data_IF_250889030985
#
_entry.id   IF_250889030985
#
_cell.length_a   1.000
_cell.length_b   1.000
_cell.length_c   1.000
_cell.angle_alpha   90.00
_cell.angle_beta   90.00
_cell.angle_gamma   90.00
#
_symmetry.space_group_name_H-M   'P 1'
#
loop_
_entity.id
_entity.type
_entity.pdbx_description
1 polymer ?
#
# COMPACT_ATOMS: atom_id res chain seq x y z
N UNK A 1 -15.21 -31.04 10.21
CA UNK A 1 -13.84 -30.43 10.73
C UNK A 1 -12.43 -30.47 10.23
N UNK A 2 -12.24 -31.90 9.90
CA UNK A 2 -10.53 -31.91 9.31
C UNK A 2 -10.73 -31.57 8.11
N UNK A 3 -11.54 -32.24 6.98
CA UNK A 3 -11.52 -31.39 5.75
C UNK A 3 -11.59 -30.12 5.47
N UNK A 4 -12.35 -29.07 6.75
CA UNK A 4 -12.56 -27.72 6.33
C UNK A 4 -10.89 -27.47 6.33
N UNK A 5 -10.50 -27.53 7.60
CA UNK A 5 -9.04 -27.48 7.55
C UNK A 5 -7.81 -28.10 6.36
N UNK A 6 -8.10 -28.68 5.64
CA UNK A 6 -7.26 -29.07 4.79
C UNK A 6 -7.52 -28.09 3.34
N UNK A 7 -9.30 -28.44 3.46
CA UNK A 7 -9.17 -26.88 2.42
C UNK A 7 -8.87 -25.59 2.49
N UNK A 8 -8.55 -24.94 3.74
CA UNK A 8 -8.10 -23.92 4.30
C UNK A 8 -6.47 -23.95 3.85
N UNK A 9 -5.77 -24.75 4.36
CA UNK A 9 -4.72 -25.21 4.20
C UNK A 9 -4.20 -25.03 2.54
N UNK A 10 -5.29 -25.57 1.65
CA UNK A 10 -4.67 -25.53 0.57
C UNK A 10 -5.01 -24.47 -0.06
N UNK A 11 -6.49 -23.47 0.32
CA UNK A 11 -6.16 -21.81 0.09
C UNK A 11 -5.25 -21.50 0.13
N UNK A 12 -4.79 -20.93 1.29
CA UNK A 12 -3.77 -20.62 1.93
C UNK A 12 -2.05 -20.98 1.10
N UNK A 13 -2.17 -22.17 0.64
CA UNK A 13 -1.08 -22.45 0.13
C UNK A 13 -0.86 -22.20 -1.31
N UNK A 14 -2.49 -22.07 -1.75
CA UNK A 14 -2.34 -21.47 -3.42
C UNK A 14 -2.16 -19.78 -3.35
N UNK A 15 -2.83 -19.35 -2.29
CA UNK A 15 -2.66 -17.76 -2.24
C UNK A 15 -1.40 -17.44 -2.24
N UNK A 16 -0.58 -17.97 -1.14
CA UNK A 16 0.77 -17.84 -0.52
C UNK A 16 1.76 -17.97 -2.04
N UNK A 17 1.75 -19.00 -2.43
CA UNK A 17 2.42 -19.27 -4.29
C UNK A 17 2.10 -18.36 -5.01
N UNK A 18 0.48 -17.61 -4.99
CA UNK A 18 0.58 -16.56 -5.88
C UNK A 18 0.96 -15.05 -5.76
N UNK A 19 0.96 -14.78 -4.61
CA UNK A 19 1.81 -13.74 -3.76
C UNK A 19 3.13 -13.65 -3.82
N UNK A 20 3.95 -14.75 -3.89
CA UNK A 20 5.20 -14.59 -3.97
C UNK A 20 5.71 -13.98 -5.51
N UNK A 21 5.15 -15.03 -6.63
CA UNK A 21 5.15 -14.64 -8.03
C UNK A 21 4.35 -13.24 -7.92
N UNK A 22 3.61 -12.70 -7.84
CA UNK A 22 3.37 -11.09 -7.74
C UNK A 22 5.09 -10.51 -7.14
N UNK A 23 5.25 -10.53 -5.98
CA UNK A 23 6.22 -10.16 -5.38
C UNK A 23 7.66 -10.23 -6.52
N UNK A 24 7.77 -11.42 -7.39
CA UNK A 24 8.72 -11.44 -7.98
C UNK A 24 8.66 -10.54 -9.31
N UNK A 25 7.64 -10.59 -10.08
CA UNK A 25 7.41 -9.37 -10.88
C UNK A 25 7.59 -8.31 -10.36
N UNK A 26 6.92 -7.68 -9.25
CA UNK A 26 7.66 -6.12 -8.45
C UNK A 26 9.08 -5.99 -8.49
N UNK A 27 9.70 -7.67 -8.28
CA UNK A 27 11.30 -7.26 -7.90
C UNK A 27 11.97 -7.21 -9.55
N UNK A 28 10.86 -7.75 -10.17
CA UNK A 28 11.56 -7.57 -11.64
C UNK A 28 11.13 -6.06 -12.29
N UNK A 29 10.73 -4.91 -11.48
CA UNK A 29 10.15 -4.13 -12.00
C UNK A 29 11.00 -2.68 -11.36
N UNK A 30 10.99 -1.37 -12.42
CA UNK A 30 11.73 -0.81 -11.61
C UNK A 30 10.78 0.29 -10.53
N UNK A 31 9.34 -0.03 -10.07
CA UNK A 31 8.48 0.21 -9.46
C UNK A 31 7.19 -0.10 -9.49
N UNK A 32 6.77 0.45 -8.98
CA UNK A 32 4.71 0.43 -8.85
C UNK A 32 4.11 1.98 -9.07
N UNK A 33 2.92 2.05 -10.53
CA UNK A 33 2.44 2.82 -10.78
C UNK A 33 1.10 2.51 -11.15
N UNK A 34 0.36 3.39 -10.28
CA UNK A 34 -1.44 3.16 -10.43
C UNK A 34 -2.11 4.42 -11.45
N UNK A 35 -1.25 4.98 -12.07
CA UNK A 35 -1.26 6.58 -12.73
C UNK A 35 -0.85 6.08 -14.17
N UNK A 36 -1.28 6.02 -15.10
CA UNK A 36 -1.09 5.75 -16.72
C UNK A 36 -0.72 6.87 -16.77
N UNK A 37 -0.63 8.00 -16.32
CA UNK A 37 -0.21 9.61 -17.26
C UNK A 37 1.12 9.64 -16.41
N UNK A 38 2.03 8.82 -15.53
CA UNK A 38 2.98 9.04 -14.65
C UNK A 38 3.79 7.43 -14.70
N UNK A 39 3.73 7.17 -15.60
CA UNK A 39 4.39 5.79 -16.29
C UNK A 39 5.78 5.87 -16.36
N UNK A 40 6.48 5.19 -15.59
CA UNK A 40 7.73 4.98 -15.85
C UNK A 40 8.40 3.70 -16.72
N UNK A 41 9.92 3.81 -17.46
CA UNK A 41 10.14 3.02 -17.90
C UNK A 41 10.22 1.31 -17.10
N UNK A 42 10.02 -0.47 -17.80
CA UNK A 42 10.05 -1.07 -16.73
C UNK A 42 9.21 -0.89 -15.67
N UNK A 43 8.57 -0.37 -15.28
CA UNK A 43 7.07 -0.19 -14.07
C UNK A 43 6.68 -1.73 -14.05
N UNK A 44 5.26 -1.31 -12.95
CA UNK A 44 4.83 -2.70 -12.71
C UNK A 44 3.29 -1.70 -12.91
N UNK A 45 2.72 -1.80 -13.33
CA UNK A 45 1.04 -0.89 -13.19
C UNK A 45 0.20 -1.76 -12.71
N UNK A 46 -0.49 -1.13 -12.04
CA UNK A 46 -1.78 -1.41 -11.18
C UNK A 46 -2.66 -1.16 -11.93
N UNK A 47 -3.86 -2.09 -12.39
CA UNK A 47 -5.16 -1.31 -13.22
C UNK A 47 -6.00 -1.18 -12.07
N UNK A 48 -5.91 -0.47 -10.73
CA UNK A 48 -7.37 0.28 -10.14
C UNK A 48 -8.27 0.72 -10.46
N UNK A 49 -9.64 -0.17 -9.97
CA UNK A 49 -10.84 0.20 -10.01
C UNK A 49 -11.31 1.44 -9.37
N UNK A 50 -12.09 2.75 -9.43
CA UNK A 50 -12.82 3.33 -8.63
C UNK A 50 -14.31 3.43 -8.82
N UNK A 51 -15.20 4.23 -8.16
CA UNK A 51 -16.32 4.30 -8.94
C UNK A 51 -17.13 4.87 -9.79
N UNK A 52 -16.01 6.13 -10.54
CA UNK A 52 -16.16 6.29 -11.91
C UNK A 52 -14.92 6.37 -12.51
N UNK A 53 -14.03 5.41 -12.35
CA UNK A 53 -12.77 4.78 -13.48
C UNK A 53 -12.61 3.45 -13.52
N UNK A 54 -11.96 3.20 -14.45
CA UNK A 54 -11.53 1.74 -14.31
C UNK A 54 -10.05 1.29 -15.28
N UNK A 55 -9.42 0.90 -14.25
CA UNK A 55 -7.67 1.16 -14.39
C UNK A 55 -7.47 0.25 -15.61
N UNK A 56 -8.49 -1.21 -15.95
CA UNK A 56 -8.07 -2.25 -16.61
C UNK A 56 -7.94 -1.74 -18.17
N UNK A 57 -8.46 -0.41 -18.49
CA UNK A 57 -8.59 0.45 -19.65
C UNK A 57 -7.32 0.41 -20.37
N UNK A 58 -6.38 0.90 -19.59
CA UNK A 58 -5.28 1.69 -19.72
C UNK A 58 -3.97 0.68 -19.90
N UNK A 59 -4.34 -1.09 -19.45
CA UNK A 59 -3.23 -1.60 -19.07
C UNK A 59 -2.56 -2.10 -20.33
N UNK A 60 -3.02 -2.16 -21.65
CA UNK A 60 -2.32 -2.85 -22.66
C UNK A 60 -1.69 -0.83 -23.33
N UNK A 61 -1.98 0.10 -22.81
CA UNK A 61 -1.18 1.77 -23.26
C UNK A 61 -0.38 1.42 -22.23
N UNK A 62 -0.22 1.38 -20.79
CA UNK A 62 1.06 1.28 -19.84
C UNK A 62 1.75 -0.23 -20.65
N UNK A 63 1.53 -0.94 -21.21
CA UNK A 63 2.53 -1.94 -21.76
C UNK A 63 2.98 -1.39 -22.63
N UNK A 64 2.27 -0.55 -23.87
CA UNK A 64 2.69 0.26 -25.21
C UNK A 64 3.98 1.23 -24.82
N UNK A 65 3.61 2.22 -23.20
CA UNK A 65 4.36 3.35 -23.03
C UNK A 65 5.64 3.01 -22.15
N UNK A 66 5.63 1.39 -22.10
CA UNK A 66 6.99 0.83 -21.69
C UNK A 66 6.64 0.48 -19.90
N UNK A 67 5.51 0.50 -19.83
CA UNK A 67 5.49 -0.42 -18.64
C UNK A 67 6.24 -2.17 -18.63
N UNK A 68 6.69 -2.73 -17.88
CA UNK A 68 7.03 -4.11 -18.03
C UNK A 68 6.20 -5.11 -18.02
N UNK A 69 5.37 -5.07 -16.88
CA UNK A 69 3.96 -5.95 -16.35
C UNK A 69 2.61 -4.88 -15.88
N UNK A 70 1.35 -5.53 -16.35
CA UNK A 70 0.43 -4.85 -16.01
C UNK A 70 -0.28 -5.55 -14.68
N UNK A 71 -0.82 -5.21 -13.97
CA UNK A 71 -2.18 -6.38 -12.61
C UNK A 71 -2.95 -5.38 -13.48
N UNK A 72 -4.21 -6.56 -14.03
CA UNK A 72 -5.69 -6.38 -14.13
C UNK A 72 -6.75 -7.58 -13.61
N UNK A 73 -7.62 -7.03 -13.73
CA UNK A 73 -8.81 -8.16 -12.76
C UNK A 73 -9.96 -8.12 -13.66
N UNK A 74 -9.59 -7.77 -14.86
CA UNK A 74 -10.50 -8.30 -16.30
C UNK A 74 -9.83 -9.58 -17.24
N UNK A 75 -10.72 -10.70 -17.00
CA UNK A 75 -9.97 -11.79 -17.99
C UNK A 75 -9.81 -11.51 -19.37
N UNK A 76 -10.69 -10.75 -20.27
CA UNK A 76 -10.62 -10.47 -21.39
C UNK A 76 -9.74 -9.28 -21.51
N UNK A 77 -9.18 -9.08 -20.75
CA UNK A 77 -8.08 -7.50 -20.91
C UNK A 77 -6.83 -8.04 -20.87
N UNK A 78 -7.04 -9.97 -19.75
CA UNK A 78 -5.19 -10.25 -19.48
C UNK A 78 -5.02 -11.56 -20.67
N UNK A 79 -6.08 -11.57 -21.57
CA UNK A 79 -5.90 -12.69 -22.85
C UNK A 79 -5.34 -12.17 -23.96
N UNK A 80 -5.25 -10.43 -23.78
CA UNK A 80 -4.53 -9.60 -24.96
C UNK A 80 -3.10 -9.96 -24.74
N UNK A 81 -2.22 -9.99 -23.79
CA UNK A 81 -0.58 -10.25 -23.94
C UNK A 81 -0.31 -10.83 -22.35
N UNK A 82 0.75 -11.32 -22.45
CA UNK A 82 1.31 -12.34 -21.71
C UNK A 82 1.95 -11.36 -20.41
N UNK A 83 1.87 -10.21 -20.88
CA UNK A 83 2.77 -9.14 -19.42
C UNK A 83 1.33 -8.57 -19.02
N UNK A 84 -0.15 -8.76 -19.13
CA UNK A 84 -0.69 -8.78 -18.56
C UNK A 84 -1.33 -9.91 -17.46
N UNK A 85 -0.97 -9.45 -16.17
CA UNK A 85 -1.17 -10.45 -15.06
C UNK A 85 -2.80 -10.60 -14.84
N UNK A 86 -2.94 -11.47 -14.75
CA UNK A 86 -4.55 -11.29 -13.83
C UNK A 86 -4.72 -11.87 -12.59
N UNK A 87 -5.56 -10.97 -12.09
CA UNK A 87 -5.75 -11.34 -10.32
C UNK A 87 -7.46 -11.07 -10.44
N UNK A 88 -7.33 -11.63 -8.69
CA UNK A 88 -8.97 -11.71 -8.62
C UNK A 88 -9.51 -10.01 -8.47
N UNK A 89 -8.59 -9.33 -7.79
CA UNK A 89 -8.84 -7.97 -7.18
C UNK A 89 -7.30 -7.24 -6.99
N UNK A 90 -7.44 -5.93 -7.99
CA UNK A 90 -6.13 -5.01 -8.51
C UNK A 90 -5.85 -4.64 -6.58
N UNK A 91 -6.76 -3.86 -6.26
CA UNK A 91 -6.41 -2.97 -5.21
C UNK A 91 -6.43 -4.28 -3.89
N UNK A 92 -6.61 -5.43 -4.04
CA UNK A 92 -6.49 -6.29 -2.79
C UNK A 92 -4.90 -6.75 -2.85
N UNK A 93 -4.43 -7.07 -4.69
CA UNK A 93 -3.33 -7.49 -4.94
C UNK A 93 -2.36 -6.46 -4.37
N UNK A 94 -2.79 -5.48 -4.82
CA UNK A 94 -1.55 -4.03 -3.80
C UNK A 94 -1.03 -3.78 -2.54
N UNK A 95 -2.39 -4.47 -1.56
CA UNK A 95 -2.37 -4.42 -0.39
C UNK A 95 -1.26 -5.81 0.45
N UNK A 96 -1.92 -6.60 -0.44
CA UNK A 96 -1.42 -7.86 -0.17
C UNK A 96 0.34 -8.06 -0.48
N UNK A 97 0.98 -7.47 -1.78
CA UNK A 97 1.99 -7.36 -1.99
C UNK A 97 2.63 -6.05 -1.39
N UNK A 98 2.10 -5.37 -0.50
CA UNK A 98 2.74 -4.39 -0.63
C UNK A 98 2.71 -5.10 1.41
N UNK A 99 2.25 -5.88 1.66
CA UNK A 99 2.53 -6.39 3.20
C UNK A 99 3.09 -7.72 3.29
N UNK A 100 3.09 -8.38 2.24
CA UNK A 100 4.24 -9.61 1.75
C UNK A 100 5.97 -8.57 1.94
N UNK A 101 5.82 -7.82 0.82
CA UNK A 101 7.18 -6.74 1.06
C UNK A 101 7.47 -6.41 2.07
N UNK A 102 6.78 -5.52 2.75
CA UNK A 102 6.48 -4.99 4.61
C UNK A 102 7.28 -6.42 5.34
N UNK A 103 7.59 -7.63 5.38
CA UNK A 103 8.09 -8.93 5.88
C UNK A 103 8.83 -9.42 5.46
N UNK A 104 9.55 -8.50 4.00
CA UNK A 104 11.04 -8.81 3.48
C UNK A 104 11.86 -7.84 4.22
N UNK A 105 11.96 -6.61 3.80
CA UNK A 105 12.27 -5.34 4.06
C UNK A 105 12.59 -5.42 5.93
N UNK A 106 13.73 -5.33 6.13
CA UNK A 106 14.53 -4.56 7.59
C UNK A 106 13.95 -3.45 8.58
N UNK A 107 13.69 -2.21 7.44
CA UNK A 107 13.44 -0.93 8.12
C UNK A 107 12.49 -1.29 9.18
N UNK A 108 12.80 -0.03 10.27
CA UNK A 108 12.18 0.00 11.55
C UNK A 108 10.82 0.72 10.78
N UNK A 109 9.66 0.51 11.33
CA UNK A 109 8.54 1.58 10.73
C UNK A 109 8.39 2.77 12.09
N UNK A 110 8.08 3.89 11.20
CA UNK A 110 7.47 4.37 12.33
C UNK A 110 5.86 5.26 11.82
N UNK A 111 4.63 4.84 12.46
CA UNK A 111 3.70 4.71 11.87
C UNK A 111 3.11 6.40 12.51
N UNK A 112 2.44 6.99 11.77
CA UNK A 112 2.07 8.67 12.19
C UNK A 112 0.60 8.80 11.75
N UNK A 113 -0.01 8.67 13.02
CA UNK A 113 -1.42 9.80 12.37
C UNK A 113 -2.14 11.58 13.60
N UNK A 114 -3.27 11.73 13.34
CA UNK A 114 -3.88 12.46 13.75
C UNK A 114 -4.69 13.46 13.11
N UNK A 115 -5.40 14.19 13.76
CA UNK A 115 -5.93 15.06 13.37
C UNK A 115 -5.66 16.16 12.22
N UNK A 116 -4.41 16.88 12.50
CA UNK A 116 -3.48 18.10 11.67
C UNK A 116 -2.19 17.99 12.10
N UNK A 117 -1.27 18.12 11.69
CA UNK A 117 -0.02 18.47 11.41
C UNK A 117 0.72 17.76 11.14
N UNK A 118 0.00 16.04 10.84
CA UNK A 118 1.03 14.91 10.41
C UNK A 118 1.86 15.06 9.72
N UNK A 119 1.60 16.04 7.94
CA UNK A 119 2.61 15.74 6.74
C UNK A 119 4.10 16.83 7.63
N UNK A 120 3.58 18.07 8.19
CA UNK A 120 4.72 18.58 8.57
C UNK A 120 5.55 17.88 10.02
N UNK A 121 5.03 17.11 10.76
CA UNK A 121 5.60 16.05 11.85
C UNK A 121 6.42 15.42 10.81
N UNK A 122 5.92 14.34 10.19
CA UNK A 122 6.76 13.39 9.35
C UNK A 122 7.86 14.14 8.54
N UNK A 123 8.00 15.32 7.99
CA UNK A 123 9.10 15.56 7.20
C UNK A 123 9.87 16.32 8.44
N UNK A 124 9.54 16.87 9.65
CA UNK A 124 10.51 17.06 10.62
C UNK A 124 11.02 15.79 11.16
N UNK A 125 10.40 14.69 11.14
CA UNK A 125 11.03 13.50 11.81
C UNK A 125 12.34 13.27 10.73
N UNK A 126 11.90 13.42 9.32
CA UNK A 126 12.63 12.63 8.28
C UNK A 126 14.02 13.52 8.31
N UNK A 127 13.74 14.71 8.48
CA UNK A 127 14.80 15.68 8.24
C UNK A 127 15.81 15.44 9.28
N UNK A 128 15.23 15.04 10.57
CA UNK A 128 16.08 15.32 11.85
C UNK A 128 16.88 13.13 11.19
N UNK A 129 16.29 12.80 11.36
CA UNK A 129 16.63 10.92 11.07
C UNK A 129 17.57 10.86 10.01
N UNK A 130 16.97 11.39 8.94
CA UNK A 130 18.21 11.47 7.87
C UNK A 130 19.75 12.08 8.26
N UNK A 131 20.02 12.01 9.08
CA UNK A 131 21.20 13.03 9.18
C UNK A 131 22.39 11.85 9.35
N UNK A 132 21.18 10.66 9.85
CA UNK A 132 22.20 9.31 10.25
C UNK A 132 21.68 8.18 9.57
N UNK A 133 20.55 8.17 9.14
CA UNK A 133 19.68 7.09 8.60
C UNK A 133 19.45 7.29 7.06
N UNK A 134 19.29 5.75 6.63
CA UNK A 134 18.77 5.82 5.05
C UNK A 134 17.59 5.76 5.39
N UNK A 135 16.78 6.57 5.12
CA UNK A 135 15.09 7.28 5.90
C UNK A 135 14.10 7.43 4.47
N UNK A 136 13.31 5.90 4.57
CA UNK A 136 11.97 6.69 3.74
C UNK A 136 10.60 7.22 4.13
N UNK A 137 9.80 7.77 3.29
CA UNK A 137 8.80 8.45 4.38
C UNK A 137 7.77 8.42 2.79
N UNK A 138 6.41 8.62 3.39
CA UNK A 138 5.54 8.14 2.65
C UNK A 138 5.46 9.99 1.98
N UNK A 139 5.24 9.72 0.39
CA UNK A 139 5.42 11.25 -0.40
C UNK A 139 3.59 12.00 -0.65
N UNK A 140 3.76 13.11 -0.16
CA UNK A 140 2.76 13.82 -0.38
C UNK A 140 1.61 13.14 0.43
N UNK A 141 0.46 12.97 0.50
CA UNK A 141 -0.91 12.36 0.87
C UNK A 141 -1.02 11.11 0.77
N UNK A 142 -0.14 10.16 0.15
CA UNK A 142 0.07 8.26 0.26
C UNK A 142 -0.53 7.84 1.72
N UNK A 143 -1.38 8.83 2.46
CA UNK A 143 -1.57 8.24 3.57
C UNK A 143 -3.41 7.35 3.81
N UNK A 144 -3.46 6.72 2.92
CA UNK A 144 -5.12 6.05 2.98
C UNK A 144 -4.59 4.00 2.55
N UNK A 145 -5.64 3.63 2.19
CA UNK A 145 -5.77 2.02 1.88
C UNK A 145 -4.69 1.79 0.47
N UNK A 146 -4.56 2.72 -0.62
CA UNK A 146 -3.53 2.65 -1.43
C UNK A 146 -2.64 3.28 -1.38
N UNK A 147 -1.96 4.46 -0.92
CA UNK A 147 -0.90 5.58 -0.55
C UNK A 147 0.06 4.97 -0.10
N UNK A 148 -0.30 4.28 1.83
CA UNK A 148 0.54 3.02 2.29
C UNK A 148 1.29 1.82 1.77
N UNK A 149 0.22 1.22 0.97
CA UNK A 149 1.21 0.19 0.40
C UNK A 149 1.78 0.91 -0.85
N UNK A 150 1.38 1.89 -1.29
CA UNK A 150 2.74 2.41 -2.55
C UNK A 150 3.81 2.86 -1.78
N UNK A 151 3.34 3.53 -0.96
CA UNK A 151 4.57 3.48 0.36
C UNK A 151 5.55 2.79 0.74
N UNK A 152 4.77 1.53 1.46
CA UNK A 152 5.46 0.55 1.66
C UNK A 152 6.74 -0.39 0.43
N UNK A 153 6.22 -0.04 -0.51
CA UNK A 153 6.98 -0.76 -1.93
C UNK A 153 8.04 0.12 -2.24
N UNK A 154 8.30 1.30 -2.04
CA UNK A 154 9.11 2.14 -2.57
C UNK A 154 10.73 1.83 -1.46
N UNK A 155 9.93 1.07 -0.28
CA UNK A 155 11.08 0.74 0.74
C UNK A 155 12.36 -0.62 0.46
N UNK A 156 12.92 -0.47 0.12
CA UNK A 156 14.24 -1.36 -0.12
C UNK A 156 15.28 -2.04 1.03
N UNK A 157 16.08 -2.76 0.72
CA UNK A 157 17.33 -3.20 1.46
C UNK A 157 18.00 -2.41 2.13
N UNK A 158 18.13 -1.21 2.03
CA UNK A 158 18.94 -0.10 1.78
C UNK A 158 17.94 0.74 2.84
N UNK A 159 16.83 0.57 2.89
CA UNK A 159 16.13 1.56 3.62
C UNK A 159 16.12 0.98 5.58
N UNK A 160 16.90 1.88 6.34
CA UNK A 160 16.90 1.86 8.02
C UNK A 160 15.35 2.15 8.36
N UNK A 161 15.27 3.61 7.94
CA UNK A 161 13.77 3.52 8.84
C UNK A 161 12.78 4.15 7.86
N UNK A 162 11.67 3.56 7.75
CA UNK A 162 10.48 4.04 7.00
C UNK A 162 9.50 5.01 7.85
N UNK A 163 9.05 6.31 7.62
CA UNK A 163 7.96 6.97 7.95
C UNK A 163 6.43 6.85 7.19
N UNK A 164 5.84 6.35 7.83
CA UNK A 164 4.85 6.25 6.86
C UNK A 164 3.61 6.72 7.85
N UNK A 165 2.81 7.77 7.22
CA UNK A 165 1.91 8.60 7.48
C UNK A 165 0.43 7.75 7.30
N UNK A 166 -0.51 7.90 7.86
CA UNK A 166 -1.94 7.16 8.37
C UNK A 166 -2.91 8.25 8.34
N UNK A 167 -3.77 8.53 7.00
CA UNK A 167 -4.81 9.04 7.42
C UNK A 167 -6.38 8.26 7.47
N UNK A 168 -7.25 8.93 8.32
CA UNK A 168 -8.18 8.06 8.24
C UNK A 168 -9.58 8.85 8.55
N UNK A 169 -10.54 8.49 7.91
CA UNK A 169 -11.70 9.32 7.80
C UNK A 169 -12.82 9.08 8.73
N UNK A 170 -12.43 7.47 9.12
CA UNK A 170 -13.49 6.73 9.98
C UNK A 170 -12.79 5.59 10.66
N UNK A 171 -13.28 5.09 11.80
CA UNK A 171 -12.63 3.92 12.87
C UNK A 171 -12.59 2.65 11.98
N UNK A 172 -11.67 2.15 12.58
CA UNK A 172 -10.78 0.57 11.57
C UNK A 172 -9.68 0.81 10.75
N UNK A 173 -10.10 2.52 10.06
CA UNK A 173 -9.50 2.82 8.74
C UNK A 173 -7.69 2.50 9.40
N UNK A 174 -7.11 3.38 10.64
CA UNK A 174 -5.76 3.31 11.08
C UNK A 174 -5.10 2.00 11.68
N UNK A 175 -6.54 1.02 12.24
CA UNK A 175 -6.40 -0.42 12.50
C UNK A 175 -5.88 -1.26 11.10
N UNK A 176 -6.22 -1.05 10.30
CA UNK A 176 -5.60 -1.53 8.74
C UNK A 176 -4.86 -1.07 8.31
N UNK A 177 -4.42 -0.38 8.33
CA UNK A 177 -3.34 0.62 7.92
C UNK A 177 -2.17 0.22 8.55
N UNK A 178 -1.94 0.21 9.73
CA UNK A 178 -1.27 -0.61 10.42
C UNK A 178 -1.07 -2.19 10.46
N UNK A 179 -1.97 -2.68 9.95
CA UNK A 179 -2.07 -4.36 9.66
C UNK A 179 -0.77 -4.63 8.72
N UNK A 180 -0.83 -3.48 7.78
CA UNK A 180 -0.15 -3.23 6.29
C UNK A 180 1.56 -3.15 6.64
N UNK A 181 1.47 -1.95 7.21
CA UNK A 181 2.77 -1.67 7.35
C UNK A 181 3.58 -1.74 8.67
N UNK A 182 2.63 -2.61 9.94
CA UNK A 182 3.38 -2.79 10.80
C UNK A 182 4.52 -1.76 11.24
N UNK A 183 3.73 -0.97 12.19
CA UNK A 183 4.57 0.30 12.60
C UNK A 183 5.26 -0.64 13.63
N UNK A 184 6.82 -0.37 14.55
CA UNK A 184 7.42 -0.59 15.76
C UNK A 184 6.93 0.70 16.39
N UNK A 185 6.98 2.11 16.21
CA UNK A 185 6.52 3.13 16.60
C UNK A 185 5.60 3.59 16.43
N UNK A 186 4.30 4.08 16.87
CA UNK A 186 3.47 4.98 16.70
C UNK A 186 3.35 6.35 17.52
N UNK A 187 3.16 7.09 16.59
CA UNK A 187 3.09 8.73 16.57
C UNK A 187 1.58 8.91 16.77
N UNK A 188 0.75 10.02 17.68
CA UNK A 188 -0.31 10.77 17.05
C UNK A 188 0.00 12.17 17.26
N UNK A 189 -0.13 13.05 16.41
CA UNK A 189 0.08 14.33 16.09
C UNK A 189 -0.63 15.32 17.17
N UNK A 190 -2.50 14.80 16.74
CA UNK A 190 -3.27 15.43 18.50
C UNK A 190 -4.82 14.56 17.90
N UNK A 191 -5.62 15.05 18.25
CA UNK A 191 -6.97 14.61 18.44
C UNK A 191 -7.75 16.19 18.24
N UNK A 192 -7.83 16.32 16.92
CA UNK A 192 -8.85 17.67 16.86
C UNK A 192 -10.38 17.74 15.77
N UNK A 193 -10.74 18.19 15.71
CA UNK A 193 -12.13 18.41 15.10
C UNK A 193 -11.85 18.01 14.13
N UNK A 194 -11.30 17.21 13.00
CA UNK A 194 -11.09 16.49 11.77
C UNK A 194 -12.01 15.32 11.50
N UNK A 195 -12.88 15.19 10.37
CA UNK A 195 -13.69 14.26 9.97
C UNK A 195 -14.64 13.83 11.00
N UNK A 196 -15.09 14.87 11.89
CA UNK A 196 -15.94 14.22 12.79
C UNK A 196 -17.81 13.36 12.60
N UNK A 197 -17.98 13.30 11.22
CA UNK A 197 -19.25 12.97 10.87
C UNK A 197 -19.04 11.17 10.62
N UNK A 198 -17.82 11.35 9.97
CA UNK A 198 -17.22 9.77 9.90
C UNK A 198 -16.66 8.63 10.94
N UNK A 199 -16.13 10.07 12.18
CA UNK A 199 -16.25 9.48 12.95
C UNK A 199 -17.04 8.82 14.24
N UNK A 200 -18.28 9.87 13.81
CA UNK A 200 -19.43 9.82 15.22
C UNK A 200 -18.95 10.36 15.97
N UNK A 201 -18.26 11.80 15.95
CA UNK A 201 -17.73 12.94 17.22
C UNK A 201 -16.65 13.00 17.95
N UNK A 202 -16.56 14.24 18.51
CA UNK A 202 -14.82 13.64 18.88
C UNK A 202 -14.15 12.31 19.71
N UNK A 203 -14.67 11.70 20.65
CA UNK A 203 -14.90 10.45 21.20
C UNK A 203 -14.21 9.23 20.41
N UNK A 204 -15.10 9.30 18.85
CA UNK A 204 -14.83 8.33 17.33
C UNK A 204 -13.25 9.04 17.08
N UNK A 205 -13.07 10.13 17.16
CA UNK A 205 -11.51 10.58 16.62
C UNK A 205 -10.24 9.79 17.45
N UNK A 206 -10.49 10.48 18.77
CA UNK A 206 -9.90 9.51 19.91
C UNK A 206 -9.49 8.02 19.39
N UNK A 207 -10.92 7.62 19.79
CA UNK A 207 -10.84 5.87 19.58
C UNK A 207 -10.13 5.61 17.84
N UNK A 208 -10.19 6.61 17.16
CA UNK A 208 -10.29 5.63 15.72
C UNK A 208 -8.33 6.10 15.52
N UNK A 209 -8.14 7.43 16.08
CA UNK A 209 -6.20 7.59 15.68
C UNK A 209 -5.79 6.54 17.06
N UNK A 210 -6.31 6.59 17.73
CA UNK A 210 -5.84 5.57 18.84
C UNK A 210 -5.54 3.92 18.72
N UNK A 211 -5.73 3.70 16.86
CA UNK A 211 -5.62 2.31 16.79
C UNK A 211 -4.10 1.88 16.56
N UNK A 212 -3.35 2.81 16.57
CA UNK A 212 -2.06 3.31 15.73
C UNK A 212 -1.31 1.96 17.02
#
# INVERSE_FOLDING_TARGET
TRKIIELRHLIDAFFFMKIIQLHDYFKDSTGVVTDSRKLIQDCLFIALRGENFDGNQFAEFAIEKGAKYALVDRPEIARKNERLILVEDTLQSLQELAKYHRKKIKAKIIGLTGSNGKTTTKELINSVLSKKFNTKTTLGNFNNHIGVPLTLLEFDEDTEIGIVEMGANHQKEIDFLCQLAQPELGLITNFGQAHLQGFGGIEGVITGKSEI
#
